data_IF_578299149938
#
_entry.id   IF_578299149938
#
_cell.length_a   1.000
_cell.length_b   1.000
_cell.length_c   1.000
_cell.angle_alpha   90.00
_cell.angle_beta   90.00
_cell.angle_gamma   90.00
#
_symmetry.space_group_name_H-M   'P 1'
#
loop_
_entity.id
_entity.type
_entity.pdbx_description
1 polymer ?
#
# COMPACT_ATOMS: atom_id res chain seq x y z
N UNK A 1 5.76 23.98 -12.87
CA UNK A 1 6.49 23.66 -11.40
C UNK A 1 5.29 23.40 -10.57
N UNK A 2 4.61 21.99 -11.28
CA UNK A 2 2.91 22.45 -10.12
C UNK A 2 3.73 21.30 -8.77
N UNK A 3 3.53 21.69 -7.52
CA UNK A 3 3.88 20.87 -6.68
C UNK A 3 2.60 20.25 -6.02
N UNK A 4 2.23 19.58 -5.94
CA UNK A 4 0.93 18.77 -5.33
C UNK A 4 1.40 18.34 -3.96
N UNK A 5 0.50 19.33 -3.13
CA UNK A 5 0.12 19.10 -1.72
C UNK A 5 -0.72 18.04 -1.39
N UNK A 6 0.08 16.75 -0.82
CA UNK A 6 -1.11 15.65 -0.22
C UNK A 6 -1.96 16.53 1.11
N UNK A 7 -3.37 16.74 1.00
CA UNK A 7 -3.80 17.60 2.32
C UNK A 7 -4.75 16.57 2.87
N UNK A 8 -4.02 15.65 4.01
CA UNK A 8 -4.97 15.13 4.98
C UNK A 8 -5.70 15.92 5.53
N UNK A 9 -7.03 16.30 5.45
CA UNK A 9 -8.23 17.02 6.63
C UNK A 9 -8.28 16.51 7.63
N UNK A 10 -6.89 16.17 8.57
CA UNK A 10 -7.27 16.02 9.96
C UNK A 10 -7.86 17.68 10.85
N UNK A 11 -8.77 17.58 10.73
CA UNK A 11 -9.60 18.28 12.09
C UNK A 11 -8.67 17.82 13.81
N UNK A 12 -7.10 18.43 13.75
CA UNK A 12 -6.59 18.54 14.50
C UNK A 12 -5.03 18.92 14.83
N UNK A 13 -4.98 20.76 15.27
CA UNK A 13 -3.99 21.16 15.32
C UNK A 13 -2.60 20.60 14.98
N UNK A 14 -1.53 20.53 14.24
CA UNK A 14 -0.22 19.79 14.34
C UNK A 14 -0.14 18.72 14.81
N UNK A 15 -0.80 17.68 14.34
CA UNK A 15 -1.11 15.87 14.83
C UNK A 15 -0.51 14.98 14.13
N UNK A 16 0.90 14.91 15.20
CA UNK A 16 1.59 13.51 14.59
C UNK A 16 0.79 12.37 15.61
N UNK A 17 0.70 11.41 14.85
CA UNK A 17 0.25 10.31 15.49
C UNK A 17 1.11 9.25 15.08
N UNK A 18 0.94 8.48 16.14
CA UNK A 18 1.54 6.80 15.62
C UNK A 18 0.82 6.44 14.69
N UNK A 19 1.02 5.48 14.03
CA UNK A 19 0.68 4.15 13.08
C UNK A 19 0.47 2.79 13.66
N UNK A 20 1.55 2.57 14.51
CA UNK A 20 0.69 1.42 16.01
C UNK A 20 -1.09 1.72 15.70
N UNK A 21 -1.47 -0.05 15.66
CA UNK A 21 -3.17 -0.74 15.32
C UNK A 21 -3.28 0.02 14.19
N UNK A 22 -3.03 0.79 13.61
CA UNK A 22 -3.79 1.18 12.50
C UNK A 22 -3.77 0.47 11.11
N UNK A 23 -5.05 0.35 10.47
CA UNK A 23 -5.24 -0.59 9.19
C UNK A 23 -4.65 0.22 8.13
N UNK A 24 -4.07 0.35 7.57
CA UNK A 24 -3.34 0.92 6.49
C UNK A 24 -3.48 -0.05 4.94
N UNK A 25 -4.58 0.58 4.37
CA UNK A 25 -5.26 -0.22 2.91
C UNK A 25 -4.26 0.04 1.93
N UNK A 26 -3.20 -0.90 1.63
CA UNK A 26 -2.35 -0.13 0.82
C UNK A 26 -1.88 -1.13 -0.86
N UNK A 27 -2.35 -0.07 -2.01
CA UNK A 27 -2.65 -0.41 -3.08
C UNK A 27 -1.28 -0.83 -3.86
N UNK A 28 -1.31 -1.79 -4.64
CA UNK A 28 0.00 -2.18 -5.32
C UNK A 28 0.03 -2.84 -6.54
N UNK A 29 0.85 -2.06 -7.75
CA UNK A 29 0.68 -2.30 -8.90
C UNK A 29 1.90 -3.58 -9.42
N UNK A 30 1.53 -4.74 -10.38
CA UNK A 30 2.50 -6.30 -10.48
C UNK A 30 3.56 -5.49 -11.23
N UNK A 31 4.41 -5.42 -11.06
CA UNK A 31 5.83 -4.87 -11.72
C UNK A 31 6.85 -6.18 -11.14
N UNK A 32 7.28 -6.70 -12.27
CA UNK A 32 7.91 -7.87 -12.16
C UNK A 32 9.31 -7.95 -11.69
N UNK A 33 9.65 -6.67 -11.81
CA UNK A 33 11.45 -6.11 -11.07
C UNK A 33 10.84 -6.03 -9.10
N UNK A 34 9.58 -5.40 -9.26
CA UNK A 34 9.50 -5.33 -7.63
C UNK A 34 8.66 -6.24 -7.00
N UNK A 35 7.59 -7.14 -7.51
CA UNK A 35 6.80 -7.96 -7.19
C UNK A 35 5.98 -8.79 -8.12
N UNK A 36 6.16 -10.05 -7.58
CA UNK A 36 5.43 -11.54 -8.02
C UNK A 36 4.75 -12.22 -7.51
N UNK A 37 3.49 -12.79 -7.93
CA UNK A 37 2.30 -13.45 -7.62
C UNK A 37 3.04 -14.65 -7.29
N UNK A 38 2.82 -14.94 -6.37
CA UNK A 38 3.51 -16.85 -6.56
C UNK A 38 1.93 -17.55 -5.34
N UNK A 39 1.75 -18.72 -6.22
CA UNK A 39 0.98 -19.85 -5.59
C UNK A 39 1.29 -21.05 -4.72
N UNK A 40 1.28 -20.65 -3.48
CA UNK A 40 1.95 -21.54 -2.94
C UNK A 40 1.17 -22.93 -2.56
N UNK A 41 1.13 -24.02 -3.29
CA UNK A 41 0.66 -24.56 -3.07
C UNK A 41 0.10 -25.87 -1.98
N UNK A 42 0.90 -25.05 -1.12
CA UNK A 42 0.70 -26.06 0.48
C UNK A 42 -0.47 -25.30 1.32
N UNK A 43 -0.48 -23.99 0.83
CA UNK A 43 -2.04 -23.36 1.75
C UNK A 43 -2.73 -23.05 0.57
N UNK A 44 -3.16 -23.20 -0.37
CA UNK A 44 -3.87 -23.28 -1.70
C UNK A 44 -3.98 -21.03 -1.46
N UNK A 45 -2.80 -20.65 -1.44
CA UNK A 45 -3.09 -19.16 -0.83
C UNK A 45 -1.89 -18.36 -1.70
N UNK A 46 -2.44 -16.86 -2.61
CA UNK A 46 -1.76 -16.25 -3.35
C UNK A 46 -0.87 -15.49 -2.44
N UNK A 47 -0.03 -15.86 -2.40
CA UNK A 47 1.17 -14.57 -1.95
C UNK A 47 2.17 -14.07 -2.76
N UNK A 48 2.03 -12.56 -2.44
CA UNK A 48 2.70 -11.58 -3.25
C UNK A 48 4.32 -11.60 -2.51
N UNK A 49 4.95 -11.94 -3.05
CA UNK A 49 6.78 -12.11 -3.11
C UNK A 49 7.42 -10.88 -3.28
N UNK A 50 8.52 -10.44 -3.04
CA UNK A 50 9.74 -9.57 -3.20
C UNK A 50 9.79 -8.43 -3.21
N UNK A 51 10.35 -7.27 -3.56
CA UNK A 51 11.02 -5.98 -2.96
C UNK A 51 9.63 -5.61 -2.20
N UNK A 52 8.67 -4.85 -2.84
CA UNK A 52 7.95 -4.59 -1.92
C UNK A 52 6.67 -4.95 -1.15
N UNK A 53 6.51 -6.02 -1.09
CA UNK A 53 6.13 -7.07 0.14
C UNK A 53 6.88 -7.06 1.44
N UNK A 54 7.89 -7.70 1.10
CA UNK A 54 9.00 -7.68 1.68
C UNK A 54 9.02 -6.44 2.73
N UNK A 55 9.17 -5.42 1.92
CA UNK A 55 9.52 -3.70 2.61
C UNK A 55 8.05 -3.54 3.37
N UNK A 56 7.09 -3.94 3.12
CA UNK A 56 5.66 -3.42 3.68
C UNK A 56 5.68 -4.24 4.82
N UNK A 57 6.24 -5.57 5.47
CA UNK A 57 6.42 -6.13 6.21
C UNK A 57 7.80 -5.85 7.17
N UNK A 58 8.78 -5.35 6.81
CA UNK A 58 9.48 -4.71 7.38
C UNK A 58 8.75 -3.46 8.57
N UNK A 59 8.45 -2.89 7.22
CA UNK A 59 7.71 -1.56 8.28
C UNK A 59 6.89 -1.54 9.11
N UNK A 60 5.84 -2.91 8.77
CA UNK A 60 4.69 -3.19 9.44
C UNK A 60 5.70 -4.08 10.69
N UNK A 61 6.78 -4.57 11.06
CA UNK A 61 7.02 -4.95 12.05
C UNK A 61 7.55 -3.67 12.93
N UNK A 62 8.05 -3.01 12.35
CA UNK A 62 9.16 -1.49 12.68
C UNK A 62 7.79 -0.65 13.05
N UNK A 63 6.58 -0.39 12.36
CA UNK A 63 5.80 1.14 12.88
C UNK A 63 4.47 0.63 13.37
N UNK A 64 3.93 -0.75 13.53
CA UNK A 64 3.24 -1.84 14.22
C UNK A 64 1.85 -1.49 13.67
N UNK A 65 1.32 -0.89 12.71
CA UNK A 65 0.53 -0.97 11.53
C UNK A 65 0.08 -2.46 11.53
N UNK A 66 -1.26 -2.40 10.29
CA UNK A 66 -2.11 -3.25 10.17
C UNK A 66 -2.43 -3.20 8.67
N UNK A 67 -1.19 -4.08 7.47
CA UNK A 67 -1.48 -4.22 6.18
C UNK A 67 -2.11 -5.03 5.49
N UNK A 68 -2.79 -4.29 4.75
CA UNK A 68 -4.17 -5.13 3.88
C UNK A 68 -3.83 -4.10 2.46
N UNK A 69 -3.04 -5.61 1.85
CA UNK A 69 -2.40 -5.39 0.57
C UNK A 69 -3.66 -5.92 -0.68
N UNK A 70 -4.23 -4.70 -1.38
CA UNK A 70 -4.46 -4.92 -2.58
C UNK A 70 -3.87 -4.91 -3.70
N UNK A 71 -3.95 -5.81 -4.49
CA UNK A 71 -3.41 -6.36 -6.19
C UNK A 71 -3.95 -5.00 -6.84
N UNK A 72 -3.58 -4.09 -7.64
CA UNK A 72 -4.28 -3.57 -8.46
C UNK A 72 -4.66 -4.66 -9.68
N UNK A 73 -5.77 -4.15 -10.76
CA UNK A 73 -5.72 -4.63 -12.04
C UNK A 73 -4.50 -4.90 -12.76
N UNK A 74 -5.11 -6.13 -13.90
CA UNK A 74 -3.64 -6.32 -14.97
C UNK A 74 -3.19 -4.82 -15.73
N UNK A 75 -4.85 -4.31 -16.13
CA UNK A 75 -4.45 -3.48 -16.95
C UNK A 75 -4.63 -1.85 -16.61
N UNK A 76 -4.72 -1.98 -14.86
CA UNK A 76 -4.14 -0.84 -14.10
C UNK A 76 -3.44 0.26 -14.50
N UNK A 77 -3.15 1.33 -15.02
CA UNK A 77 -1.85 2.25 -14.70
C UNK A 77 -1.45 2.91 -14.05
N UNK A 78 -0.27 3.07 -13.55
CA UNK A 78 0.19 3.91 -12.62
C UNK A 78 -0.68 5.46 -12.06
N UNK A 79 -0.78 6.07 -13.26
CA UNK A 79 -2.02 7.38 -13.17
C UNK A 79 -3.69 6.66 -12.28
N UNK A 80 -3.56 5.14 -12.95
CA UNK A 80 -4.72 5.09 -12.37
C UNK A 80 -4.97 4.54 -10.74
N UNK A 81 -3.65 4.48 -10.52
CA UNK A 81 -3.32 4.13 -8.93
C UNK A 81 -3.14 5.08 -8.13
N UNK A 82 -2.72 6.07 -9.36
CA UNK A 82 -2.57 7.87 -7.57
C UNK A 82 -4.23 7.77 -7.78
N UNK A 83 -4.90 8.27 -8.51
CA UNK A 83 -6.26 8.35 -8.55
C UNK A 83 -6.78 7.64 -8.22
N UNK A 84 -6.55 6.58 -7.43
CA UNK A 84 -7.52 5.66 -6.79
C UNK A 84 -6.78 5.95 -4.87
N UNK A 85 -5.86 6.46 -4.80
CA UNK A 85 -5.31 7.25 -3.87
C UNK A 85 -6.11 8.72 -3.53
N UNK A 86 -5.88 9.40 -4.37
CA UNK A 86 -7.11 10.62 -4.26
C UNK A 86 -8.53 10.40 -4.04
N UNK A 87 -8.72 9.40 -4.41
CA UNK A 87 -10.25 9.14 -4.19
C UNK A 87 -10.20 8.13 -3.08
N UNK A 88 -9.69 8.33 -2.25
CA UNK A 88 -9.64 7.34 -0.85
C UNK A 88 -9.82 5.65 -0.98
N UNK A 89 -9.32 5.04 -2.15
CA UNK A 89 -9.62 3.91 -2.30
C UNK A 89 -8.15 2.91 -1.56
N UNK A 90 -7.44 3.36 -1.43
CA UNK A 90 -5.93 2.95 -1.05
C UNK A 90 -5.35 4.47 0.33
N UNK A 91 -4.86 4.06 0.99
CA UNK A 91 -4.13 4.82 1.78
C UNK A 91 -2.66 5.19 1.17
N UNK A 92 -2.17 4.44 1.04
CA UNK A 92 -0.85 4.28 0.02
C UNK A 92 -0.64 3.86 -0.91
#
# INVERSE_FOLDING_TARGET
MLSYRLVIHYTHSTGIAGLADVHLQICVIKSVAFMTRTHIMVQNTNKLIGYIPDLIEILQNKMGFISRITLASSNQTYKGLIQAGENGFCDL
#
